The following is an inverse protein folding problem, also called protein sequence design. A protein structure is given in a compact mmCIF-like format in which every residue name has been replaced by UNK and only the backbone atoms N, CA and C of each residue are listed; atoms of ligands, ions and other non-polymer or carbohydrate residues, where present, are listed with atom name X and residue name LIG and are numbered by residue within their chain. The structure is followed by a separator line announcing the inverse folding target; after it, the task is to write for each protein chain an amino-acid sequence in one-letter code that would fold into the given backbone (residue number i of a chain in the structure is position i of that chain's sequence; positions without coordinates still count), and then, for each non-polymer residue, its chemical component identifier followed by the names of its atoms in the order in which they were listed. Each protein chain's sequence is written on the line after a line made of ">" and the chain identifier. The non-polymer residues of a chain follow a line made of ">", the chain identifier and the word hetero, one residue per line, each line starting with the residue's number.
data_IF_828935114859
#
_entry.id   IF_828935114859
#
_cell.length_a   1.000
_cell.length_b   1.000
_cell.length_c   1.000
_cell.angle_alpha   90.00
_cell.angle_beta   90.00
_cell.angle_gamma   90.00
#
_symmetry.space_group_name_H-M   'P 1'
#
loop_
_entity.id
_entity.type
_entity.pdbx_description
1 polymer ?
#
# COMPACT_ATOMS: atom_id res chain seq x y z
N UNK A 1 19.40 -22.50 31.82
CA UNK A 1 17.98 -23.20 31.23
C UNK A 1 18.00 -24.28 29.85
N UNK A 2 18.29 -25.21 29.19
CA UNK A 2 18.31 -25.77 28.10
C UNK A 2 16.88 -26.07 27.37
N UNK A 3 17.20 -25.06 26.51
CA UNK A 3 16.16 -25.52 24.99
C UNK A 3 16.17 -26.75 24.69
N UNK A 4 14.86 -27.64 25.09
CA UNK A 4 15.24 -29.13 24.41
C UNK A 4 15.22 -28.67 22.78
N UNK A 5 15.80 -29.02 22.15
CA UNK A 5 15.75 -29.22 20.67
C UNK A 5 14.49 -30.24 19.97
N UNK A 6 13.53 -30.36 20.03
CA UNK A 6 12.68 -31.26 19.08
C UNK A 6 12.90 -31.39 18.20
N UNK A 7 13.99 -32.34 17.86
CA UNK A 7 14.61 -32.97 16.69
C UNK A 7 12.95 -33.75 15.84
N UNK A 8 12.97 -33.39 14.89
CA UNK A 8 11.80 -33.52 13.93
C UNK A 8 11.83 -35.13 13.44
N UNK A 9 11.52 -35.98 14.66
CA UNK A 9 11.65 -37.52 14.48
C UNK A 9 9.95 -37.50 13.26
N UNK A 10 10.02 -38.16 12.08
CA UNK A 10 8.85 -38.11 11.24
C UNK A 10 7.89 -38.83 12.21
N UNK A 11 6.88 -38.82 12.37
CA UNK A 11 6.06 -39.85 13.34
C UNK A 11 5.87 -41.22 12.15
N UNK A 12 6.28 -42.06 12.76
CA UNK A 12 5.80 -43.68 12.25
C UNK A 12 4.69 -43.87 11.62
N UNK A 13 4.06 -43.07 11.80
CA UNK A 13 2.20 -43.17 11.85
C UNK A 13 2.01 -42.40 10.93
N UNK A 14 2.75 -40.88 10.80
CA UNK A 14 2.52 -40.43 9.42
C UNK A 14 2.81 -41.07 8.27
N UNK A 15 4.22 -41.44 7.95
CA UNK A 15 4.72 -42.23 7.08
C UNK A 15 3.89 -43.89 6.50
N UNK A 16 3.52 -44.19 7.85
CA UNK A 16 2.69 -44.89 7.25
C UNK A 16 1.39 -44.98 6.99
N UNK A 17 0.91 -43.66 6.85
CA UNK A 17 -0.20 -43.37 6.44
C UNK A 17 0.21 -42.64 4.81
N UNK A 18 1.42 -41.88 4.91
CA UNK A 18 1.60 -41.79 3.67
C UNK A 18 1.85 -42.60 2.60
N UNK A 19 2.44 -43.75 3.22
CA UNK A 19 2.52 -44.91 2.16
C UNK A 19 1.24 -46.37 1.77
N UNK A 20 0.57 -45.63 2.68
CA UNK A 20 -0.83 -46.66 2.05
C UNK A 20 -0.94 -45.38 0.91
N UNK A 21 -1.87 -46.36 0.04
CA UNK A 21 -2.37 -46.06 -1.13
C UNK A 21 -3.35 -45.54 -1.40
N UNK A 22 -3.19 -44.22 -1.94
CA UNK A 22 -4.26 -43.10 -2.40
C UNK A 22 -5.36 -43.13 -3.06
N UNK A 23 -5.82 -43.88 -2.37
CA UNK A 23 -7.48 -44.43 -3.64
C UNK A 23 -7.59 -43.19 -4.93
N UNK A 24 -7.77 -43.95 -5.70
CA UNK A 24 -7.47 -43.18 -7.15
C UNK A 24 -8.91 -41.79 -6.74
N UNK A 25 -9.73 -42.34 -6.70
CA UNK A 25 -10.92 -41.34 -6.22
C UNK A 25 -10.50 -40.22 -5.61
N UNK A 26 -9.83 -40.25 -4.39
CA UNK A 26 -8.78 -39.16 -3.54
C UNK A 26 -7.85 -38.17 -4.31
N UNK A 27 -7.40 -38.95 -5.35
CA UNK A 27 -6.29 -37.91 -6.55
C UNK A 27 -7.14 -37.02 -7.57
N UNK A 28 -8.35 -37.38 -7.66
CA UNK A 28 -9.12 -37.10 -8.65
C UNK A 28 -10.06 -35.82 -8.19
N UNK A 29 -10.19 -36.24 -6.60
CA UNK A 29 -10.71 -35.03 -5.98
C UNK A 29 -10.17 -34.11 -5.76
N UNK A 30 -8.97 -34.41 -5.49
CA UNK A 30 -8.21 -33.39 -4.89
C UNK A 30 -6.92 -32.39 -6.36
N UNK A 31 -7.03 -32.89 -7.78
CA UNK A 31 -7.06 -32.53 -9.04
C UNK A 31 -7.97 -31.61 -8.86
N UNK A 32 -9.46 -31.91 -8.95
CA UNK A 32 -10.96 -30.75 -8.99
C UNK A 32 -10.59 -29.83 -8.25
N UNK A 33 -10.42 -29.90 -6.97
CA UNK A 33 -10.09 -28.78 -5.87
C UNK A 33 -8.75 -27.69 -6.21
N UNK A 34 -7.77 -28.31 -6.43
CA UNK A 34 -6.61 -27.74 -7.10
C UNK A 34 -7.26 -26.85 -8.16
N UNK A 35 -8.12 -27.20 -9.11
CA UNK A 35 -8.22 -26.57 -10.17
C UNK A 35 -9.45 -25.51 -10.01
N UNK A 36 -10.37 -25.62 -9.07
CA UNK A 36 -11.19 -24.42 -8.31
C UNK A 36 -10.46 -23.63 -7.43
N UNK A 37 -9.53 -24.06 -6.37
CA UNK A 37 -8.73 -22.74 -6.11
C UNK A 37 -7.77 -21.95 -6.93
N UNK A 38 -7.31 -22.62 -8.56
CA UNK A 38 -6.38 -21.59 -9.21
C UNK A 38 -7.58 -20.97 -10.38
N UNK A 39 -8.83 -21.02 -10.14
CA UNK A 39 -9.45 -20.55 -11.26
C UNK A 39 -10.16 -19.33 -9.62
N UNK A 40 -10.51 -19.37 -8.72
CA UNK A 40 -10.72 -18.67 -7.74
C UNK A 40 -9.91 -17.54 -7.62
N UNK A 41 -8.18 -17.97 -7.46
CA UNK A 41 -7.35 -17.05 -7.24
C UNK A 41 -7.22 -16.50 -8.56
N UNK A 42 -6.88 -16.88 -9.33
CA UNK A 42 -7.01 -15.81 -10.77
C UNK A 42 -8.05 -14.92 -10.78
N UNK A 43 -9.42 -15.16 -10.03
CA UNK A 43 -10.51 -14.36 -9.87
C UNK A 43 -10.07 -13.32 -9.50
N UNK A 44 -9.75 -13.37 -8.31
CA UNK A 44 -9.17 -12.65 -6.62
C UNK A 44 -7.62 -11.81 -7.05
N UNK A 45 -6.89 -12.49 -8.17
CA UNK A 45 -6.04 -11.92 -8.10
C UNK A 45 -5.84 -10.85 -9.54
N UNK A 46 -6.66 -11.00 -10.29
CA UNK A 46 -7.01 -10.01 -11.35
C UNK A 46 -7.31 -8.32 -11.11
N UNK A 47 -8.52 -8.67 -10.16
CA UNK A 47 -9.19 -7.00 -9.42
C UNK A 47 -7.98 -6.48 -9.04
N UNK A 48 -7.55 -7.58 -7.92
CA UNK A 48 -6.22 -6.57 -7.14
C UNK A 48 -5.14 -6.03 -7.94
N UNK A 49 -4.97 -6.65 -8.63
CA UNK A 49 -3.58 -6.72 -9.50
C UNK A 49 -3.68 -4.91 -10.34
N UNK A 50 -4.71 -4.76 -10.73
CA UNK A 50 -6.02 -3.77 -11.52
C UNK A 50 -6.03 -2.34 -10.37
N UNK A 51 -7.08 -2.76 -9.56
CA UNK A 51 -6.92 -1.83 -8.60
C UNK A 51 -6.05 -1.24 -7.65
N UNK A 52 -5.10 -2.30 -6.97
CA UNK A 52 -4.07 -2.00 -5.90
C UNK A 52 -2.88 -2.14 -6.19
N UNK A 53 -2.28 -2.24 -7.09
CA UNK A 53 -0.94 -2.60 -7.77
C UNK A 53 0.12 -2.24 -6.59
N UNK A 54 0.70 -3.38 -5.87
CA UNK A 54 1.86 -3.57 -5.08
C UNK A 54 2.82 -2.55 -5.97
N UNK A 55 3.34 -2.94 -6.54
CA UNK A 55 4.46 -2.27 -7.26
C UNK A 55 4.25 -0.86 -7.54
N UNK A 56 3.26 -0.14 -8.30
CA UNK A 56 3.20 0.88 -8.16
C UNK A 56 3.57 2.13 -6.45
N UNK A 57 3.07 1.14 -5.61
CA UNK A 57 3.22 1.67 -4.29
C UNK A 57 4.93 1.65 -4.12
N UNK A 58 5.05 0.30 -4.15
CA UNK A 58 6.69 0.25 -3.67
C UNK A 58 7.53 1.04 -4.52
N UNK A 59 7.03 1.70 -5.95
CA UNK A 59 8.05 2.23 -6.76
C UNK A 59 7.57 4.40 -6.04
N UNK A 60 6.43 3.79 -5.90
CA UNK A 60 6.77 5.44 -4.92
C UNK A 60 7.27 5.62 -3.10
N UNK A 61 7.32 4.22 -2.97
CA UNK A 61 8.01 4.71 -1.46
C UNK A 61 9.55 4.70 -1.81
N UNK A 62 10.22 4.20 -2.60
CA UNK A 62 11.52 3.87 -3.37
C UNK A 62 11.92 5.51 -3.69
N UNK A 63 11.12 6.24 -4.16
CA UNK A 63 11.36 7.66 -5.16
C UNK A 63 11.86 8.63 -3.92
N UNK A 64 13.17 9.18 -4.29
CA UNK A 64 13.87 10.38 -3.50
C UNK A 64 12.52 11.15 -3.48
N UNK A 65 12.41 12.31 -2.44
CA UNK A 65 11.41 12.93 -2.08
C UNK A 65 12.24 14.39 -2.20
N UNK A 66 13.30 14.21 -1.61
CA UNK A 66 14.14 15.72 -1.70
C UNK A 66 15.44 15.11 -1.61
N UNK A 67 16.35 16.50 -1.88
CA UNK A 67 17.78 16.49 -2.12
C UNK A 67 18.66 17.81 -1.47
N UNK A 68 19.57 17.62 -1.13
CA UNK A 68 20.45 18.62 -0.80
C UNK A 68 20.30 19.67 -1.81
N UNK A 69 20.16 20.99 -1.61
CA UNK A 69 20.36 22.59 -2.97
C UNK A 69 21.84 22.64 -3.56
N UNK A 70 22.90 22.34 -2.65
CA UNK A 70 23.75 22.29 -2.94
C UNK A 70 24.54 21.22 -3.01
N UNK A 71 25.08 20.17 -4.49
CA UNK A 71 24.95 18.67 -4.63
C UNK A 71 26.35 18.30 -3.64
N UNK A 72 26.41 17.30 -2.70
CA UNK A 72 27.43 16.88 -2.15
C UNK A 72 27.25 17.74 -0.71
N UNK A 73 26.87 18.51 -0.45
CA UNK A 73 26.98 19.24 1.25
C UNK A 73 25.40 19.16 1.78
N UNK A 74 25.82 18.29 2.69
CA UNK A 74 24.59 17.45 3.64
C UNK A 74 24.02 18.79 4.85
N UNK A 75 25.22 19.69 4.60
CA UNK A 75 24.92 20.79 5.90
C UNK A 75 23.92 21.77 4.75
N UNK A 76 23.51 21.60 3.41
CA UNK A 76 22.56 22.58 2.38
C UNK A 76 21.60 22.07 3.21
N UNK A 77 20.36 23.06 2.78
CA UNK A 77 18.78 22.57 2.93
C UNK A 77 18.35 21.59 1.94
N UNK A 78 17.79 20.80 2.40
CA UNK A 78 16.94 19.75 1.59
C UNK A 78 15.54 20.19 1.02
N UNK A 79 15.93 20.32 -0.41
CA UNK A 79 14.52 20.71 -1.00
C UNK A 79 14.07 19.43 -1.59
N UNK A 80 12.17 19.93 -1.92
CA UNK A 80 11.99 18.78 -2.69
C UNK A 80 12.55 18.86 -4.52
N UNK A 81 12.56 17.58 -4.88
CA UNK A 81 13.27 17.58 -5.93
C UNK A 81 12.51 18.31 -7.18
N UNK A 82 11.42 18.34 -7.06
CA UNK A 82 10.58 19.08 -8.34
C UNK A 82 10.67 20.32 -8.05
N UNK A 83 11.20 21.23 -6.68
CA UNK A 83 11.45 22.62 -6.63
C UNK A 83 12.85 23.07 -7.03
N UNK A 84 13.47 22.30 -6.98
CA UNK A 84 14.86 22.70 -6.93
C UNK A 84 15.43 23.69 -7.56
N UNK A 85 15.20 23.44 -8.89
CA UNK A 85 15.79 24.47 -10.21
C UNK A 85 14.47 25.16 -11.11
N UNK A 86 13.45 25.41 -9.79
CA UNK A 86 11.83 26.39 -10.26
C UNK A 86 12.04 27.33 -9.47
N UNK A 87 11.45 28.53 -9.87
CA UNK A 87 10.98 30.03 -9.57
C UNK A 87 10.58 29.34 -8.60
N UNK A 88 10.93 30.42 -7.16
CA UNK A 88 9.98 30.36 -5.66
C UNK A 88 8.71 30.44 -6.05
N UNK A 89 7.64 29.17 -5.77
CA UNK A 89 6.38 29.68 -5.75
C UNK A 89 5.69 30.73 -5.34
N UNK A 90 5.18 31.90 -5.42
CA UNK A 90 4.85 32.79 -4.99
C UNK A 90 3.28 32.50 -4.88
N UNK A 91 2.61 32.18 -6.08
CA UNK A 91 1.09 31.93 -5.77
C UNK A 91 0.79 30.35 -5.59
N UNK A 92 0.11 29.98 -5.08
CA UNK A 92 -0.09 28.17 -4.89
C UNK A 92 -1.41 27.73 -6.26
N UNK A 93 -2.01 28.93 -6.39
CA UNK A 93 -3.05 29.40 -7.47
C UNK A 93 -3.23 30.34 -8.28
N UNK A 94 -3.15 30.75 -9.33
CA UNK A 94 -2.78 31.97 -9.80
C UNK A 94 -3.78 33.08 -9.49
N UNK A 95 -5.33 32.54 -9.23
CA UNK A 95 -6.32 32.97 -9.00
C UNK A 95 -6.67 33.40 -7.32
N UNK A 96 -5.22 32.99 -6.36
CA UNK A 96 -5.62 33.12 -5.01
C UNK A 96 -4.37 33.88 -4.73
N UNK A 97 -4.43 34.85 -4.47
CA UNK A 97 -3.78 36.09 -3.95
C UNK A 97 -3.41 35.97 -2.50
N UNK A 98 -4.17 35.80 -1.68
CA UNK A 98 -4.13 35.86 -0.15
C UNK A 98 -4.35 33.93 0.19
N UNK A 99 -4.01 33.95 1.47
CA UNK A 99 -3.97 32.28 2.15
C UNK A 99 -5.34 31.87 2.16
N UNK A 100 -6.33 32.94 2.69
CA UNK A 100 -7.49 32.52 2.67
C UNK A 100 -8.27 31.90 1.53
N UNK A 101 -8.03 32.43 0.36
CA UNK A 101 -8.57 32.31 -0.93
C UNK A 101 -7.50 30.71 -1.43
N UNK A 102 -6.92 30.22 -1.40
CA UNK A 102 -5.47 29.52 -0.99
C UNK A 102 -6.42 28.26 -0.24
N UNK A 103 -6.49 28.39 0.64
CA UNK A 103 -7.55 27.67 1.62
C UNK A 103 -8.83 27.30 1.45
N UNK A 104 -10.10 27.75 0.91
CA UNK A 104 -11.61 27.66 0.54
C UNK A 104 -11.31 27.01 -1.33
N UNK A 105 -10.31 27.55 -1.96
CA UNK A 105 -9.81 26.61 -3.34
C UNK A 105 -9.60 25.43 -3.01
N UNK A 106 -8.47 24.72 -1.88
CA UNK A 106 -8.28 23.32 -1.74
C UNK A 106 -9.24 22.93 -1.02
N UNK A 107 -10.02 23.13 0.05
CA UNK A 107 -11.12 22.68 0.41
C UNK A 107 -12.24 22.36 -0.56
N UNK A 108 -12.45 23.25 -1.85
CA UNK A 108 -13.21 23.00 -2.81
C UNK A 108 -13.23 21.77 -3.83
N UNK A 109 -11.62 22.04 -3.82
CA UNK A 109 -11.13 21.07 -4.89
C UNK A 109 -10.77 19.50 -4.13
N UNK A 110 -11.01 19.54 -2.87
CA UNK A 110 -10.36 18.32 -2.18
C UNK A 110 -11.67 17.89 -1.56
N UNK A 111 -12.98 18.05 -1.39
CA UNK A 111 -13.85 17.77 -0.78
C UNK A 111 -14.51 16.76 -1.39
N UNK A 112 -14.42 15.82 -2.02
CA UNK A 112 -15.24 14.49 -2.69
C UNK A 112 -13.92 13.55 -1.84
N UNK A 113 -12.71 14.08 -1.60
CA UNK A 113 -11.62 13.10 -1.15
C UNK A 113 -11.60 13.05 0.20
N UNK A 114 -11.97 12.17 0.87
CA UNK A 114 -11.38 11.59 2.24
C UNK A 114 -10.09 11.74 2.91
N UNK A 115 -10.02 13.67 3.19
CA UNK A 115 -8.94 14.03 3.97
C UNK A 115 -9.26 14.08 5.05
N UNK A 116 -8.35 13.28 5.82
CA UNK A 116 -8.60 13.75 7.50
C UNK A 116 -9.92 13.63 8.23
N UNK A 117 -10.26 12.11 8.21
CA UNK A 117 -11.38 12.27 9.04
C UNK A 117 -13.04 13.11 8.52
N UNK A 118 -13.96 12.17 9.41
CA UNK A 118 -15.22 13.27 9.03
C UNK A 118 -15.18 14.02 10.12
N UNK A 119 -15.18 15.72 9.83
CA UNK A 119 -15.42 16.72 10.72
C UNK A 119 -17.02 16.87 11.27
N UNK A 120 -17.94 16.30 11.83
CA UNK A 120 -19.01 16.41 12.12
C UNK A 120 -19.29 17.98 12.52
N UNK A 121 -20.34 19.19 11.87
CA UNK A 121 -21.08 19.95 12.21
C UNK A 121 -21.87 20.00 13.33
N UNK A 122 -21.67 19.97 14.43
CA UNK A 122 -22.51 19.34 15.77
C UNK A 122 -23.57 21.01 15.60
N UNK A 123 -23.29 21.86 15.74
CA UNK A 123 -23.88 23.21 15.71
C UNK A 123 -23.33 24.31 15.19
N UNK A 124 -23.94 25.69 14.68
CA UNK A 124 -23.61 26.44 14.45
C UNK A 124 -24.65 27.75 15.33
N UNK A 125 -23.28 28.33 15.87
CA UNK A 125 -24.00 29.93 16.62
C UNK A 125 -23.57 30.83 15.68
N UNK A 126 -25.50 31.18 15.65
CA UNK A 126 -25.28 32.71 14.84
C UNK A 126 -25.24 34.17 16.21
N UNK A 127 -24.50 34.91 15.53
CA UNK A 127 -24.26 36.06 16.57
C UNK A 127 -25.81 36.72 16.38
#
# INVERSE_FOLDING_TARGET
>A
MPETKKDSAKDPLLEKIMTKDRPFSLSILSGVFKLMFSIYDAIVYLPFKFFANPETKKALSKRIKAQPTIPNDPSSPWRNIKAIDKPLISLVFDDCPTLGLVWDRSVKLNSNINCMGWRDVIEIHHD
#
